data_IF_193029668198
#
_entry.id   IF_193029668198
#
_cell.length_a   1.000
_cell.length_b   1.000
_cell.length_c   1.000
_cell.angle_alpha   90.00
_cell.angle_beta   90.00
_cell.angle_gamma   90.00
#
_symmetry.space_group_name_H-M   'P 1'
#
loop_
_entity.id
_entity.type
_entity.pdbx_description
1 polymer ?
#
# COMPACT_ATOMS: atom_id res chain seq x y z
N UNK A 1 -10.28 -8.14 16.09
CA UNK A 1 -9.79 -6.90 15.44
C UNK A 1 -9.90 -5.78 16.39
N UNK A 2 -11.35 -5.16 17.13
CA UNK A 2 -11.64 -4.46 17.64
C UNK A 2 -10.71 -4.49 18.86
N UNK A 3 -10.05 -5.27 19.40
CA UNK A 3 -9.67 -5.24 20.91
C UNK A 3 -7.97 -5.45 20.96
N UNK A 4 -7.72 -4.91 19.86
CA UNK A 4 -5.98 -5.05 19.53
C UNK A 4 -6.06 -3.31 18.83
N UNK A 5 -7.10 -2.53 18.83
CA UNK A 5 -6.63 -1.41 17.99
C UNK A 5 -7.66 -0.62 19.00
N UNK A 6 -8.04 -0.75 20.03
CA UNK A 6 -8.60 -0.15 21.39
C UNK A 6 -7.41 1.02 21.57
N UNK A 7 -6.38 0.17 22.36
CA UNK A 7 -5.53 0.94 22.92
C UNK A 7 -4.89 2.41 22.21
N UNK A 8 -5.61 2.72 20.57
CA UNK A 8 -5.28 3.68 19.72
C UNK A 8 -6.15 4.72 19.72
N UNK A 9 -7.15 4.81 20.66
CA UNK A 9 -8.26 5.43 19.92
C UNK A 9 -8.83 6.17 21.38
N UNK A 10 -9.16 7.96 21.31
CA UNK A 10 -9.96 8.40 22.19
C UNK A 10 -11.40 8.57 21.34
N UNK A 11 -12.16 8.22 22.11
CA UNK A 11 -13.81 8.45 22.04
C UNK A 11 -14.63 7.79 20.37
N UNK A 12 -14.92 7.01 20.51
CA UNK A 12 -16.23 7.06 19.45
C UNK A 12 -16.31 6.53 18.46
N UNK A 13 -15.12 6.34 17.39
CA UNK A 13 -15.04 6.02 16.04
C UNK A 13 -13.87 5.63 15.59
N UNK A 14 -13.54 4.47 15.36
CA UNK A 14 -12.18 3.71 15.16
C UNK A 14 -11.51 3.60 13.79
N UNK A 15 -10.17 3.59 13.94
CA UNK A 15 -9.36 3.12 13.16
C UNK A 15 -9.71 2.22 12.01
N UNK A 16 -10.76 1.16 13.26
CA UNK A 16 -11.48 0.13 12.15
C UNK A 16 -12.68 0.64 11.37
N UNK A 17 -12.84 1.46 11.77
CA UNK A 17 -14.05 1.98 10.80
C UNK A 17 -13.36 2.86 9.64
N UNK A 18 -12.20 3.39 9.50
CA UNK A 18 -11.23 3.81 8.39
C UNK A 18 -11.07 2.94 7.65
N UNK A 19 -10.18 1.25 8.05
CA UNK A 19 -10.03 0.48 7.18
C UNK A 19 -10.91 -0.14 6.37
N UNK A 20 -12.50 -0.07 7.09
CA UNK A 20 -14.03 -0.78 6.57
C UNK A 20 -13.76 0.07 5.31
N UNK A 21 -13.87 1.21 5.05
CA UNK A 21 -14.04 1.97 3.99
C UNK A 21 -13.54 1.11 3.07
N UNK A 22 -14.80 0.75 1.74
CA UNK A 22 -14.50 -0.17 0.59
C UNK A 22 -12.92 0.49 -0.44
N UNK A 23 -13.45 1.70 -0.51
CA UNK A 23 -11.97 2.71 -1.38
C UNK A 23 -10.48 2.56 -0.48
N UNK A 24 -10.21 2.72 1.39
CA UNK A 24 -9.57 2.50 1.73
C UNK A 24 -8.93 0.79 1.49
N UNK A 25 -9.67 0.00 2.06
CA UNK A 25 -9.85 -1.36 2.09
C UNK A 25 -9.41 -2.03 0.46
N UNK A 26 -9.24 -1.51 -0.70
CA UNK A 26 -9.14 -1.81 -2.05
C UNK A 26 -7.55 -1.33 -2.16
N UNK A 27 -7.18 0.22 -1.74
CA UNK A 27 -5.83 1.15 -1.67
C UNK A 27 -5.06 -0.23 -0.84
N UNK A 28 -5.25 -0.46 0.54
CA UNK A 28 -4.80 -1.50 0.87
C UNK A 28 -4.42 -3.15 0.45
N UNK A 29 -5.39 -3.59 0.09
CA UNK A 29 -4.74 -4.64 -1.13
C UNK A 29 -3.79 -4.54 -2.22
N UNK A 30 -4.22 -3.78 -3.09
CA UNK A 30 -3.53 -3.13 -4.29
C UNK A 30 -1.59 -2.64 -3.29
N UNK A 31 -1.98 -2.14 -2.76
CA UNK A 31 -0.65 -2.00 -1.84
C UNK A 31 0.42 -3.36 -1.75
N UNK A 32 -0.48 -3.94 -0.81
CA UNK A 32 0.26 -5.44 -0.62
C UNK A 32 0.07 -6.05 -2.02
N UNK A 33 -0.56 -6.28 -2.52
CA UNK A 33 -0.26 -7.19 -4.35
C UNK A 33 0.74 -6.23 -4.87
N UNK A 34 0.87 -4.71 -4.81
CA UNK A 34 1.78 -4.78 -5.19
C UNK A 34 3.02 -5.01 -4.50
N UNK A 35 3.28 -4.96 -3.57
CA UNK A 35 4.72 -5.57 -3.04
C UNK A 35 5.30 -6.46 -3.14
N UNK A 36 4.19 -7.98 -3.50
CA UNK A 36 4.44 -9.25 -3.55
C UNK A 36 4.91 -9.36 -4.78
N UNK A 37 4.04 -8.83 -5.93
CA UNK A 37 4.35 -8.91 -7.66
C UNK A 37 5.91 -8.04 -7.52
N UNK A 38 6.21 -7.29 -6.73
CA UNK A 38 8.06 -6.53 -6.85
C UNK A 38 8.94 -8.21 -6.20
N UNK A 39 8.12 -8.15 -4.94
CA UNK A 39 8.97 -9.55 -4.64
C UNK A 39 9.35 -10.50 -5.36
N UNK A 40 7.97 -10.89 -6.05
CA UNK A 40 7.98 -11.88 -7.17
C UNK A 40 8.82 -12.10 -8.55
N UNK A 41 9.11 -10.52 -9.13
CA UNK A 41 10.37 -10.18 -9.70
C UNK A 41 11.64 -10.88 -9.48
N UNK A 42 11.73 -10.46 -8.16
CA UNK A 42 13.15 -10.54 -7.67
C UNK A 42 13.34 -12.13 -7.37
N UNK A 43 12.37 -12.31 -6.75
CA UNK A 43 12.45 -14.35 -6.40
C UNK A 43 12.44 -14.75 -7.70
N UNK A 44 11.72 -14.44 -9.37
CA UNK A 44 12.13 -15.31 -10.20
C UNK A 44 13.61 -15.11 -10.86
N UNK A 45 14.15 -13.91 -11.08
CA UNK A 45 15.27 -13.94 -11.28
C UNK A 45 16.56 -14.36 -10.68
N UNK A 46 16.17 -14.95 -9.42
CA UNK A 46 17.28 -15.80 -8.62
C UNK A 46 16.98 -17.12 -8.13
N UNK A 47 15.68 -16.95 -8.86
CA UNK A 47 15.73 -18.72 -8.12
C UNK A 47 14.22 -19.18 -9.35
N UNK A 48 14.67 -19.60 -10.63
CA UNK A 48 14.04 -19.87 -11.51
C UNK A 48 13.36 -21.08 -11.48
N UNK A 49 12.05 -21.13 -11.24
CA UNK A 49 11.40 -22.18 -11.00
C UNK A 49 10.34 -23.20 -11.83
N UNK A 50 10.93 -22.91 -13.26
CA UNK A 50 10.32 -23.45 -14.81
C UNK A 50 11.69 -23.80 -15.16
N UNK A 51 11.56 -24.84 -15.32
CA UNK A 51 12.76 -26.22 -16.57
C UNK A 51 13.14 -25.49 -17.38
N UNK A 52 14.17 -25.09 -17.74
CA UNK A 52 15.15 -24.80 -18.64
C UNK A 52 15.13 -23.02 -19.11
N UNK A 53 14.11 -22.47 -17.75
CA UNK A 53 14.16 -20.77 -17.74
C UNK A 53 15.74 -20.59 -17.66
N UNK A 54 16.48 -20.78 -16.47
CA UNK A 54 17.73 -20.61 -16.25
C UNK A 54 18.46 -20.20 -17.96
N UNK A 55 18.23 -20.27 -18.99
CA UNK A 55 18.97 -20.34 -19.99
C UNK A 55 18.63 -19.86 -21.38
N UNK A 56 17.12 -19.79 -20.93
CA UNK A 56 16.18 -18.37 -21.87
C UNK A 56 16.42 -17.38 -21.06
N UNK A 57 17.38 -16.20 -21.67
CA UNK A 57 17.54 -14.57 -21.05
C UNK A 57 16.42 -14.09 -21.70
N UNK A 58 15.75 -14.22 -22.75
CA UNK A 58 14.62 -13.40 -23.03
C UNK A 58 13.39 -13.62 -22.21
N UNK A 59 12.79 -14.60 -21.93
CA UNK A 59 11.88 -15.12 -20.91
C UNK A 59 12.24 -14.63 -19.86
N UNK A 60 13.57 -14.54 -19.52
CA UNK A 60 13.61 -14.62 -17.64
C UNK A 60 13.80 -12.91 -18.00
N UNK A 61 14.28 -11.79 -19.28
CA UNK A 61 14.05 -10.46 -19.15
C UNK A 61 12.54 -10.25 -19.21
N UNK A 62 11.84 -10.58 -19.92
CA UNK A 62 10.52 -10.33 -20.47
C UNK A 62 9.27 -10.70 -19.17
N UNK A 63 9.94 -11.73 -18.07
CA UNK A 63 8.63 -12.04 -16.91
C UNK A 63 9.42 -10.62 -16.22
N UNK A 64 10.42 -10.31 -15.80
CA UNK A 64 11.13 -9.56 -15.04
C UNK A 64 10.61 -8.43 -14.99
N UNK A 65 10.49 -7.76 -16.42
CA UNK A 65 10.01 -6.15 -16.67
C UNK A 65 8.77 -6.35 -16.69
N UNK A 66 8.45 -7.37 -17.01
CA UNK A 66 6.23 -7.71 -16.33
C UNK A 66 6.02 -7.25 -15.36
N UNK A 67 6.49 -7.60 -14.40
CA UNK A 67 6.17 -8.02 -13.01
C UNK A 67 6.23 -6.68 -12.62
N UNK A 68 7.70 -6.11 -12.91
CA UNK A 68 8.31 -4.58 -12.19
C UNK A 68 7.06 -3.75 -12.87
N UNK A 69 6.63 -3.88 -13.87
CA UNK A 69 5.71 -2.56 -14.62
C UNK A 69 4.38 -2.82 -13.93
N UNK A 70 3.91 -4.51 -13.76
CA UNK A 70 2.72 -4.21 -13.07
C UNK A 70 2.84 -3.90 -11.78
N UNK A 71 3.69 -4.33 -11.13
CA UNK A 71 4.11 -3.58 -9.27
C UNK A 71 4.04 -2.37 -9.51
N UNK A 72 4.81 -1.64 -10.44
CA UNK A 72 4.83 -0.06 -10.34
C UNK A 72 3.24 0.23 -10.69
N UNK A 73 2.49 -0.25 -11.67
CA UNK A 73 1.15 0.05 -12.16
C UNK A 73 -0.13 0.10 -10.76
N UNK A 74 0.25 -1.07 -10.39
CA UNK A 74 -0.46 -1.57 -9.45
C UNK A 74 -0.51 -0.03 -7.56
N UNK A 75 1.09 -0.24 -7.62
CA UNK A 75 1.24 0.70 -6.11
C UNK A 75 0.93 2.02 -6.85
N UNK A 76 1.30 2.77 -7.72
CA UNK A 76 1.17 3.85 -8.08
C UNK A 76 -0.83 4.04 -7.75
N UNK A 77 -1.55 3.07 -8.58
CA UNK A 77 -3.19 2.71 -8.01
C UNK A 77 -2.99 3.24 -6.67
N UNK A 78 -2.61 2.47 -5.72
CA UNK A 78 -2.61 2.23 -3.89
C UNK A 78 -2.65 3.79 -3.59
N UNK A 79 -1.79 4.49 -4.05
CA UNK A 79 -1.80 5.74 -3.72
C UNK A 79 -2.64 6.84 -4.21
N UNK A 80 -3.08 6.68 -5.53
CA UNK A 80 -4.28 7.11 -5.84
C UNK A 80 -5.72 7.12 -5.22
N UNK A 81 -5.67 5.39 -4.64
CA UNK A 81 -6.95 5.28 -3.82
C UNK A 81 -6.47 5.81 -2.20
N UNK A 82 -5.49 5.83 -2.02
CA UNK A 82 -5.33 6.68 -0.59
C UNK A 82 -5.52 8.21 -0.80
N UNK A 83 -5.23 8.79 -1.83
CA UNK A 83 -5.31 10.01 -2.46
C UNK A 83 -7.25 10.37 -2.51
N UNK A 84 -7.79 9.38 -2.92
CA UNK A 84 -9.41 9.37 -2.86
C UNK A 84 -9.68 9.63 -1.76
N UNK A 85 -9.42 8.85 -0.31
CA UNK A 85 -9.64 8.20 1.08
C UNK A 85 -9.54 9.66 1.74
N UNK A 86 -8.43 10.14 1.49
CA UNK A 86 -8.26 11.86 1.92
C UNK A 86 -9.25 13.04 1.67
N UNK A 87 -9.79 12.82 0.26
CA UNK A 87 -10.50 13.78 -0.39
C UNK A 87 -11.71 13.45 -0.01
N UNK A 88 -12.41 12.53 -0.06
CA UNK A 88 -13.80 12.18 -0.06
C UNK A 88 -14.49 11.48 1.43
N UNK A 89 -13.61 10.56 1.83
CA UNK A 89 -13.72 9.99 3.14
C UNK A 89 -13.18 9.95 4.08
N UNK A 90 -12.22 11.28 4.10
CA UNK A 90 -11.53 11.44 5.59
C UNK A 90 -12.70 12.96 6.06
N UNK A 91 -13.17 12.66 7.25
CA UNK A 91 -13.52 13.41 8.48
C UNK A 91 -12.70 13.91 9.44
N UNK A 92 -12.17 14.96 9.99
CA UNK A 92 -11.31 15.45 10.54
C UNK A 92 -11.53 15.59 11.75
N UNK A 93 -13.23 15.63 12.00
CA UNK A 93 -13.82 15.75 13.35
C UNK A 93 -14.02 14.51 14.15
N UNK A 94 -13.94 13.63 12.78
CA UNK A 94 -14.13 12.19 13.30
C UNK A 94 -12.56 11.52 13.77
N UNK A 95 -11.64 12.47 13.35
CA UNK A 95 -10.15 11.96 13.31
C UNK A 95 -9.50 12.78 14.64
N UNK A 96 -9.94 13.40 15.32
CA UNK A 96 -8.86 14.34 15.96
C UNK A 96 -8.26 13.29 17.15
N UNK A 97 -6.90 13.46 17.80
CA UNK A 97 -6.31 13.24 18.41
C UNK A 97 -5.83 11.55 18.17
N UNK A 98 -6.01 10.96 16.65
CA UNK A 98 -5.35 9.73 16.02
C UNK A 98 -4.32 9.99 15.61
N UNK A 99 -3.03 9.00 15.17
CA UNK A 99 -1.85 8.86 14.42
C UNK A 99 -2.24 9.63 13.01
N UNK A 100 -3.36 9.86 12.49
CA UNK A 100 -2.85 9.98 11.30
C UNK A 100 -3.21 11.58 11.19
N UNK A 101 -4.33 12.29 11.75
CA UNK A 101 -4.06 13.80 12.28
C UNK A 101 -2.87 13.75 12.58
N UNK A 102 -2.55 13.12 13.51
CA UNK A 102 -0.82 13.79 13.76
C UNK A 102 0.34 14.00 12.78
N UNK A 103 -0.10 12.76 11.93
CA UNK A 103 0.99 12.75 10.56
C UNK A 103 0.71 13.82 9.68
N UNK A 104 -0.90 14.56 9.53
CA UNK A 104 -1.26 15.59 8.72
C UNK A 104 -0.60 16.94 9.07
N UNK A 105 -0.48 16.73 10.80
CA UNK A 105 0.09 18.33 11.16
C UNK A 105 1.23 18.28 11.22
N UNK A 106 2.23 17.35 11.13
CA UNK A 106 3.86 17.44 10.84
C UNK A 106 3.72 16.96 9.44
N UNK A 107 3.37 17.48 8.35
CA UNK A 107 3.77 16.60 6.79
C UNK A 107 4.40 17.60 6.39
N UNK A 108 5.00 19.26 6.66
CA UNK A 108 5.85 19.95 6.23
C UNK A 108 7.01 19.47 6.89
N UNK A 109 6.94 18.54 7.63
CA UNK A 109 8.41 18.12 8.19
C UNK A 109 8.91 17.25 7.11
N UNK A 110 7.70 16.04 6.83
CA UNK A 110 8.20 15.07 5.53
C UNK A 110 8.75 15.55 3.97
N UNK A 111 7.94 16.41 3.86
CA UNK A 111 7.98 16.81 2.70
C UNK A 111 9.45 17.65 2.72
N UNK A 112 9.55 18.50 3.67
CA UNK A 112 10.23 19.79 3.29
C UNK A 112 11.71 19.08 4.05
N UNK A 113 11.77 18.61 4.32
CA UNK A 113 12.82 17.93 5.51
C UNK A 113 14.07 17.81 4.26
N UNK A 114 15.15 18.71 4.50
CA UNK A 114 16.50 18.84 3.66
C UNK A 114 17.67 18.05 4.32
#
# INVERSE_FOLDING_TARGET
MREILLPLQVDGESLANLTCVSRHQLGLAIASLGVITSLVAHHMYSLPAYAFIAQDFTTQAALYTHHQYIAGFIMTGAFAHGAIFFIRDYNPEQNEDNVLARMLDHKEAIIYLN
#
